data_IF_697853360121
#
_entry.id   IF_697853360121
#
_cell.length_a   1.000
_cell.length_b   1.000
_cell.length_c   1.000
_cell.angle_alpha   90.00
_cell.angle_beta   90.00
_cell.angle_gamma   90.00
#
_symmetry.space_group_name_H-M   'P 1'
#
loop_
_entity.id
_entity.type
_entity.pdbx_description
1 polymer ?
#
# COMPACT_ATOMS: atom_id res chain seq x y z
N UNK A 1 4.51 -20.28 1.14
CA UNK A 1 5.72 -19.22 0.84
C UNK A 1 5.45 -17.83 2.07
N UNK A 2 6.41 -17.56 2.78
CA UNK A 2 6.33 -16.45 3.23
C UNK A 2 5.73 -14.78 2.97
N UNK A 3 5.27 -14.50 3.48
CA UNK A 3 4.21 -13.62 3.28
C UNK A 3 5.38 -12.43 4.24
N UNK A 4 5.66 -11.35 3.02
CA UNK A 4 5.91 -9.71 3.48
C UNK A 4 5.32 -9.18 3.20
N UNK A 5 4.61 -8.18 4.24
CA UNK A 5 3.52 -7.20 4.14
C UNK A 5 4.69 -5.78 4.02
N UNK A 6 4.76 -4.75 3.24
CA UNK A 6 4.92 -3.40 3.43
C UNK A 6 4.53 -2.25 3.48
N UNK A 7 4.61 -1.07 3.58
CA UNK A 7 4.12 0.10 3.48
C UNK A 7 4.77 1.21 3.76
N UNK A 8 4.17 2.65 3.17
CA UNK A 8 5.03 3.73 3.25
C UNK A 8 4.07 5.07 3.99
N UNK A 9 5.02 5.80 4.73
CA UNK A 9 4.31 7.43 4.80
C UNK A 9 4.84 8.31 3.84
N UNK A 10 3.96 9.28 3.35
CA UNK A 10 4.82 10.48 2.91
C UNK A 10 5.13 12.09 3.41
N UNK A 11 5.73 12.28 3.34
CA UNK A 11 6.47 13.52 3.95
C UNK A 11 5.26 14.94 3.55
N UNK A 12 4.83 14.80 2.40
CA UNK A 12 3.75 16.13 1.68
C UNK A 12 2.65 16.27 2.70
N UNK A 13 2.23 17.18 3.08
CA UNK A 13 0.91 18.06 3.35
C UNK A 13 0.18 18.48 2.29
N UNK A 14 -1.28 18.20 2.30
CA UNK A 14 -1.75 18.61 1.47
C UNK A 14 -3.42 18.76 2.00
N UNK A 15 -3.64 19.60 1.59
CA UNK A 15 -5.31 20.51 1.89
C UNK A 15 -6.13 20.17 1.00
N UNK A 16 -6.63 18.91 0.49
CA UNK A 16 -7.46 18.90 -0.68
C UNK A 16 -9.22 19.44 0.04
N UNK A 17 -9.23 19.52 -1.18
CA UNK A 17 -10.95 19.99 -1.66
C UNK A 17 -11.72 18.77 -1.73
N UNK A 18 -13.14 18.36 -1.17
CA UNK A 18 -13.80 17.00 -0.68
C UNK A 18 -13.86 16.77 -3.08
N UNK A 19 -13.44 15.67 -2.94
CA UNK A 19 -12.98 15.06 -4.23
C UNK A 19 -11.76 15.49 -4.44
N UNK A 20 -11.07 16.02 -4.64
CA UNK A 20 -10.30 16.55 -5.50
C UNK A 20 -8.99 15.11 -5.18
N UNK A 21 -8.64 15.11 -6.50
CA UNK A 21 -7.68 14.12 -6.56
C UNK A 21 -5.91 14.23 -6.15
N UNK A 22 -5.82 13.21 -5.23
CA UNK A 22 -4.55 13.52 -4.38
C UNK A 22 -3.39 13.08 -5.94
N UNK A 23 -3.45 12.06 -6.71
CA UNK A 23 -2.49 12.16 -7.54
C UNK A 23 -1.90 13.47 -7.88
N UNK A 24 -2.56 14.42 -8.59
CA UNK A 24 -2.49 15.46 -8.91
C UNK A 24 -1.18 16.23 -8.45
N UNK A 25 -0.80 15.64 -7.03
CA UNK A 25 -0.12 16.58 -6.14
C UNK A 25 1.49 15.74 -6.27
N UNK A 26 1.60 14.76 -6.99
CA UNK A 26 2.74 13.84 -7.50
C UNK A 26 4.10 14.79 -8.08
N UNK A 27 5.46 14.52 -7.53
CA UNK A 27 5.91 12.86 -7.25
C UNK A 27 5.84 13.54 -5.39
N UNK A 28 5.69 12.31 -4.71
CA UNK A 28 5.58 12.36 -3.31
C UNK A 28 7.40 11.93 -2.71
N UNK A 29 7.02 12.88 -1.37
CA UNK A 29 8.48 12.39 -0.65
C UNK A 29 8.17 11.44 -0.05
N UNK A 30 9.26 10.16 0.41
CA UNK A 30 8.47 9.21 1.85
C UNK A 30 9.75 10.12 2.57
N UNK A 31 8.77 9.74 3.80
CA UNK A 31 9.03 9.98 5.08
C UNK A 31 9.62 8.78 5.95
N UNK A 32 9.22 7.48 5.84
CA UNK A 32 9.43 6.18 6.01
C UNK A 32 8.64 5.05 5.58
N UNK A 33 9.09 4.25 5.43
CA UNK A 33 8.29 3.07 5.55
C UNK A 33 8.94 1.39 6.08
N UNK A 34 7.68 0.86 6.55
CA UNK A 34 8.77 -0.84 6.99
C UNK A 34 7.82 -1.36 5.98
N UNK A 35 8.70 -2.58 6.39
CA UNK A 35 8.50 -4.03 5.96
C UNK A 35 8.51 -5.02 7.00
N UNK A 36 7.47 -6.04 6.90
CA UNK A 36 7.25 -7.27 7.55
C UNK A 36 7.16 -8.72 7.02
N UNK A 37 7.82 -9.25 7.75
CA UNK A 37 7.52 -10.48 7.55
C UNK A 37 7.11 -11.76 8.37
N UNK A 38 5.82 -12.41 8.24
CA UNK A 38 5.34 -12.72 8.92
C UNK A 38 5.83 -13.77 9.63
N UNK A 39 5.94 -14.63 10.74
CA UNK A 39 6.98 -15.11 12.14
C UNK A 39 8.17 -14.54 11.78
N UNK A 40 8.61 -13.57 11.38
CA UNK A 40 10.21 -13.23 11.20
C UNK A 40 10.34 -11.70 12.02
N UNK A 41 11.18 -11.16 10.35
CA UNK A 41 11.84 -9.53 11.53
C UNK A 41 10.39 -8.65 10.73
N UNK A 42 10.09 -7.42 11.81
CA UNK A 42 10.16 -6.15 10.82
C UNK A 42 11.41 -4.71 10.62
N UNK A 43 11.51 -4.21 9.49
CA UNK A 43 12.41 -3.27 9.47
C UNK A 43 11.72 -2.13 9.35
N UNK A 44 12.40 -1.00 9.89
CA UNK A 44 12.04 0.59 9.24
C UNK A 44 13.20 1.02 8.40
N UNK A 45 12.56 1.58 7.49
CA UNK A 45 13.41 2.12 6.26
C UNK A 45 13.29 3.17 6.47
N UNK A 46 14.09 4.02 7.78
CA UNK A 46 14.14 5.86 7.37
C UNK A 46 15.51 6.37 6.97
N UNK A 47 15.69 7.33 6.98
CA UNK A 47 17.26 7.85 6.78
C UNK A 47 17.30 8.77 7.57
N UNK A 48 18.53 8.94 8.64
CA UNK A 48 18.99 10.04 9.55
C UNK A 48 20.03 10.48 9.45
N UNK A 49 20.18 11.75 10.05
CA UNK A 49 21.77 12.48 10.11
C UNK A 49 22.74 12.04 11.07
N UNK A 50 24.13 12.14 10.94
CA UNK A 50 25.10 12.10 11.45
C UNK A 50 24.64 11.71 13.17
N UNK A 51 24.07 12.74 13.73
CA UNK A 51 23.69 12.10 14.78
C UNK A 51 22.25 11.17 15.28
N UNK A 52 21.83 10.63 14.70
CA UNK A 52 20.64 9.75 14.61
C UNK A 52 19.27 10.10 14.40
N UNK A 53 19.38 11.50 13.95
CA UNK A 53 17.83 12.18 14.17
C UNK A 53 17.55 11.66 12.34
N UNK A 54 15.65 11.73 12.66
CA UNK A 54 15.31 11.57 11.16
C UNK A 54 15.29 12.25 9.99
N UNK A 55 15.67 11.93 9.10
CA UNK A 55 15.23 13.22 8.02
C UNK A 55 13.75 13.31 7.53
N UNK A 56 13.57 14.20 7.47
CA UNK A 56 12.03 14.77 6.60
C UNK A 56 11.97 13.72 5.53
N UNK A 57 12.47 13.11 4.94
CA UNK A 57 12.21 11.95 3.53
C UNK A 57 13.79 10.91 3.58
N UNK A 58 13.16 9.54 3.20
CA UNK A 58 14.10 9.10 3.34
C UNK A 58 15.27 9.35 1.92
N UNK A 59 16.48 9.27 1.55
CA UNK A 59 17.65 9.50 0.73
C UNK A 59 17.00 8.54 -0.14
N UNK A 60 17.58 8.89 -1.72
CA UNK A 60 17.50 7.59 -2.61
C UNK A 60 18.04 6.66 -2.67
N UNK A 61 19.43 6.52 -1.73
CA UNK A 61 20.04 5.27 -1.72
C UNK A 61 19.26 4.36 -0.91
N UNK A 62 18.98 5.03 0.48
CA UNK A 62 17.58 4.45 1.22
C UNK A 62 16.24 3.67 0.08
N UNK A 63 16.28 4.59 -0.65
CA UNK A 63 14.73 4.62 -1.35
C UNK A 63 15.35 2.89 -2.78
N UNK A 64 16.48 3.04 -2.98
CA UNK A 64 17.36 1.94 -3.83
C UNK A 64 16.96 0.56 -2.44
N UNK A 65 17.51 0.90 -1.75
CA UNK A 65 18.00 0.10 -0.82
C UNK A 65 16.49 -0.49 -0.48
N UNK A 66 15.51 -0.22 -0.15
CA UNK A 66 14.38 -0.53 -0.17
C UNK A 66 13.61 -1.27 -1.29
N UNK A 67 13.55 -0.72 -2.32
CA UNK A 67 13.19 -1.49 -3.48
C UNK A 67 13.70 -2.59 -4.05
N UNK A 68 15.52 -2.85 -3.79
CA UNK A 68 16.04 -3.89 -4.14
C UNK A 68 15.96 -5.16 -3.12
N UNK A 69 15.44 -4.48 -1.94
CA UNK A 69 15.40 -5.67 -0.68
C UNK A 69 13.96 -6.18 -0.95
N UNK A 70 12.98 -5.49 -1.68
CA UNK A 70 11.03 -5.77 -1.83
C UNK A 70 11.72 -6.69 -2.98
N UNK A 71 12.49 -6.48 -4.32
CA UNK A 71 13.12 -7.02 -5.66
C UNK A 71 13.49 -8.86 -4.90
N UNK A 72 14.46 -8.74 -4.47
CA UNK A 72 15.26 -9.53 -3.75
C UNK A 72 14.24 -10.75 -2.87
N UNK A 73 13.62 -10.18 -2.26
CA UNK A 73 12.32 -11.45 -1.41
C UNK A 73 11.34 -11.64 -2.10
N UNK A 74 10.90 -11.21 -3.36
CA UNK A 74 10.36 -12.02 -4.44
C UNK A 74 11.04 -12.68 -5.57
N UNK A 75 12.40 -12.59 -5.49
CA UNK A 75 13.31 -13.92 -6.55
C UNK A 75 13.41 -15.08 -5.61
N UNK A 76 13.40 -14.72 -3.97
CA UNK A 76 13.71 -15.56 -3.12
C UNK A 76 12.43 -16.47 -2.57
N UNK A 77 11.30 -16.16 -3.03
CA UNK A 77 9.82 -16.75 -3.24
C UNK A 77 8.96 -16.26 -2.02
N UNK A 78 9.29 -15.12 -1.97
CA UNK A 78 8.13 -14.18 -0.96
C UNK A 78 6.81 -14.01 -1.37
N UNK A 79 5.86 -14.16 -1.18
CA UNK A 79 4.48 -13.34 -1.41
C UNK A 79 4.38 -11.91 -0.91
N UNK A 80 4.89 -10.74 -1.49
CA UNK A 80 4.80 -9.63 -0.90
C UNK A 80 3.33 -9.03 -1.08
N UNK A 81 2.91 -8.29 -0.12
CA UNK A 81 1.89 -7.77 -0.26
C UNK A 81 1.71 -6.34 0.53
N UNK A 82 0.58 -5.70 -0.33
CA UNK A 82 1.04 -3.74 0.56
C UNK A 82 -0.68 -3.72 -0.06
N UNK A 83 -1.27 -3.42 0.68
CA UNK A 83 -2.72 -2.88 0.98
C UNK A 83 -2.89 -1.27 -0.21
N UNK A 84 -3.02 -1.51 -1.63
CA UNK A 84 -3.10 0.09 -2.37
C UNK A 84 -1.46 -0.03 -2.84
N UNK A 85 -0.23 -0.87 -2.77
CA UNK A 85 0.45 -0.81 -3.08
C UNK A 85 1.04 -0.75 -4.86
N UNK A 86 0.15 -1.30 -5.66
CA UNK A 86 0.09 -0.98 -6.88
C UNK A 86 0.17 0.21 -7.35
N UNK A 87 -0.76 1.26 -6.89
CA UNK A 87 -0.87 2.50 -7.52
C UNK A 87 -0.01 3.72 -6.59
N UNK A 88 0.03 3.28 -5.08
CA UNK A 88 0.72 4.24 -4.19
C UNK A 88 2.08 4.00 -3.93
N UNK A 89 2.35 2.86 -3.19
CA UNK A 89 3.65 2.63 -2.47
C UNK A 89 4.73 2.53 -3.72
N UNK A 90 4.58 1.61 -4.47
CA UNK A 90 5.60 1.17 -5.33
C UNK A 90 5.93 2.06 -6.33
N UNK A 91 5.00 3.22 -7.24
CA UNK A 91 5.27 4.17 -7.51
C UNK A 91 6.14 5.34 -6.99
N UNK A 92 5.87 5.55 -5.66
CA UNK A 92 6.64 6.52 -5.09
C UNK A 92 7.94 6.32 -4.51
N UNK A 93 7.99 4.71 -3.81
CA UNK A 93 9.64 3.93 -3.98
C UNK A 93 10.12 4.07 -5.01
N UNK A 94 9.77 3.60 -6.20
CA UNK A 94 10.25 4.10 -7.42
C UNK A 94 11.18 5.09 -8.27
N UNK A 95 10.10 5.83 -7.46
CA UNK A 95 10.36 7.93 -7.83
C UNK A 95 11.34 7.70 -6.86
N UNK A 96 11.44 7.50 -5.42
CA UNK A 96 12.25 8.59 -4.61
C UNK A 96 13.73 7.37 -5.18
N UNK A 97 13.93 5.91 -5.38
CA UNK A 97 15.18 5.73 -6.04
C UNK A 97 15.29 6.00 -6.95
N UNK A 98 14.69 6.46 -8.18
CA UNK A 98 14.98 6.81 -9.07
C UNK A 98 15.49 5.47 -10.43
N UNK A 99 14.56 4.38 -9.90
CA UNK A 99 14.55 3.62 -10.57
C UNK A 99 12.77 2.66 -10.55
N UNK A 100 12.46 3.17 -11.70
CA UNK A 100 11.00 3.15 -12.21
C UNK A 100 10.79 1.76 -12.76
N UNK A 101 12.02 1.12 -12.97
CA UNK A 101 12.03 -0.19 -13.96
C UNK A 101 11.88 -1.78 -13.17
N UNK A 102 12.55 -1.15 -11.95
CA UNK A 102 12.22 -2.29 -11.21
C UNK A 102 11.27 -2.14 -10.44
N UNK A 103 10.60 -0.94 -9.92
CA UNK A 103 9.84 -0.70 -9.19
C UNK A 103 8.15 -1.24 -10.00
N UNK A 104 8.11 -1.00 -11.58
CA UNK A 104 7.31 -1.91 -12.31
C UNK A 104 7.45 -3.40 -12.32
N UNK A 105 8.57 -4.50 -12.03
CA UNK A 105 8.99 -5.13 -11.91
C UNK A 105 8.71 -5.91 -10.60
N UNK A 106 8.45 -5.71 -9.75
CA UNK A 106 8.28 -6.13 -8.64
C UNK A 106 6.69 -5.66 -8.78
N UNK A 107 6.13 -4.76 -8.68
CA UNK A 107 4.59 -4.25 -8.72
C UNK A 107 4.05 -5.31 -9.98
N UNK A 108 4.64 -6.04 -11.04
CA UNK A 108 3.15 -7.26 -11.74
C UNK A 108 3.13 -8.28 -10.41
N UNK A 109 4.10 -8.44 -9.83
CA UNK A 109 4.29 -9.50 -9.29
C UNK A 109 3.78 -9.25 -7.67
N UNK A 110 3.33 -8.06 -7.18
CA UNK A 110 2.87 -7.83 -5.94
C UNK A 110 1.08 -8.35 -5.50
N UNK A 111 1.01 -8.47 -5.19
CA UNK A 111 -0.23 -9.53 -4.21
C UNK A 111 -1.37 -7.85 -3.51
N UNK A 112 -1.60 -7.38 -4.21
CA UNK A 112 -2.04 -6.52 -3.92
C UNK A 112 -3.86 -6.50 -3.94
N UNK A 113 -3.95 -7.17 -2.69
CA UNK A 113 -5.97 -7.68 -2.38
C UNK A 113 -6.40 -6.10 -2.71
N UNK A 114 -6.20 -4.68 -2.67
CA UNK A 114 -7.37 -3.75 -3.11
C UNK A 114 -7.53 -4.09 -4.16
N UNK A 115 -6.63 -3.77 -5.35
CA UNK A 115 -6.42 -3.77 -6.67
C UNK A 115 -7.37 -4.99 -7.09
N UNK A 116 -7.22 -6.23 -6.34
CA UNK A 116 -7.63 -7.27 -7.19
C UNK A 116 -9.54 -6.82 -6.71
N UNK A 117 -9.50 -6.43 -5.36
CA UNK A 117 -11.01 -5.79 -4.88
C UNK A 117 -11.53 -5.15 -6.09
N UNK A 118 -11.08 -4.30 -6.46
CA UNK A 118 -11.15 -2.87 -6.86
C UNK A 118 -11.27 -4.51 -8.91
N UNK A 119 -10.79 -5.22 -9.17
CA UNK A 119 -11.27 -5.86 -10.01
C UNK A 119 -12.39 -6.07 -10.14
N UNK A 120 -12.80 -6.98 -8.63
CA UNK A 120 -13.88 -7.51 -8.84
C UNK A 120 -14.87 -6.52 -8.47
N UNK A 121 -14.85 -5.47 -8.07
CA UNK A 121 -16.38 -4.44 -8.17
C UNK A 121 -16.06 -2.98 -8.32
N UNK A 122 -14.79 -3.04 -8.74
CA UNK A 122 -14.97 -1.71 -9.74
C UNK A 122 -14.91 -0.36 -8.66
N UNK A 123 -14.68 -0.86 -8.06
CA UNK A 123 -14.29 0.92 -6.79
C UNK A 123 -13.32 0.35 -5.59
N UNK A 124 -12.64 1.51 -5.11
CA UNK A 124 -11.42 0.26 -3.86
C UNK A 124 -12.07 0.36 -2.41
N UNK A 125 -11.08 -0.09 -1.60
CA UNK A 125 -11.73 -0.26 -0.17
C UNK A 125 -10.64 -0.03 0.62
N UNK A 126 -11.07 0.80 1.86
CA UNK A 126 -9.75 0.87 2.48
C UNK A 126 -9.08 -0.07 3.59
N UNK A 127 -8.18 -0.04 4.38
CA UNK A 127 -8.04 -1.19 4.61
C UNK A 127 -8.40 -1.58 5.97
N UNK A 128 -8.57 -0.69 6.55
CA UNK A 128 -9.42 -0.49 8.07
C UNK A 128 -10.98 -1.00 8.25
N UNK A 129 -11.42 -0.17 6.81
CA UNK A 129 -12.93 -1.20 6.82
C UNK A 129 -13.10 -2.34 6.50
N UNK A 130 -11.70 -3.49 5.64
CA UNK A 130 -12.04 -4.48 5.76
C UNK A 130 -11.50 -4.93 6.53
N UNK A 131 -10.41 -4.76 7.92
CA UNK A 131 -10.51 -5.03 8.76
C UNK A 131 -11.38 -5.54 9.79
N UNK A 132 -12.13 -4.40 10.10
CA UNK A 132 -13.36 -4.22 10.79
C UNK A 132 -14.57 -5.41 10.22
N UNK A 133 -14.69 -5.16 8.70
CA UNK A 133 -15.45 -6.46 8.15
C UNK A 133 -14.75 -7.82 8.50
N UNK A 134 -13.81 -7.62 8.82
CA UNK A 134 -12.90 -9.34 9.05
C UNK A 134 -12.87 -9.79 10.44
N UNK A 135 -12.98 -9.19 11.59
CA UNK A 135 -13.23 -9.21 13.22
C UNK A 135 -11.95 -8.76 12.83
N UNK A 136 -10.98 -8.20 12.24
CA UNK A 136 -9.46 -8.04 12.72
C UNK A 136 -9.33 -6.82 13.53
N UNK A 137 -8.87 -7.00 14.75
CA UNK A 137 -8.80 -5.42 15.68
C UNK A 137 -7.59 -4.99 15.53
N UNK A 138 -7.69 -3.40 14.95
CA UNK A 138 -6.51 -2.57 14.26
C UNK A 138 -6.30 -1.30 15.64
N UNK A 139 -5.50 -1.48 16.36
CA UNK A 139 -5.42 0.13 17.24
C UNK A 139 -5.19 1.06 16.32
N UNK A 140 -6.19 1.82 16.21
CA UNK A 140 -5.96 3.40 15.55
C UNK A 140 -4.79 3.53 16.40
N UNK A 141 -3.72 3.79 15.75
CA UNK A 141 -2.76 4.99 16.13
C UNK A 141 -2.92 6.35 15.27
N UNK A 142 -3.35 6.87 14.04
CA UNK A 142 -3.70 7.75 13.96
C UNK A 142 -4.18 7.68 12.40
N UNK A 143 -5.03 9.53 11.87
CA UNK A 143 -5.17 9.08 10.26
C UNK A 143 -3.93 9.13 9.57
N UNK A 144 -3.50 8.33 8.11
CA UNK A 144 -2.57 8.24 7.24
C UNK A 144 -2.77 9.82 6.65
N UNK A 145 -3.57 10.36 6.57
CA UNK A 145 -3.60 12.25 6.21
C UNK A 145 -2.76 13.25 7.19
N UNK A 146 -2.60 12.60 9.00
CA UNK A 146 -1.92 13.09 10.06
C UNK A 146 -0.17 12.95 10.10
N UNK A 147 -0.29 12.00 9.18
CA UNK A 147 1.34 11.33 9.63
C UNK A 147 2.22 11.79 8.94
N UNK A 148 2.14 13.26 7.76
CA UNK A 148 3.25 13.78 7.54
C UNK A 148 2.83 15.02 9.14
N UNK A 149 1.82 15.32 8.87
CA UNK A 149 2.23 16.31 9.92
C UNK A 149 3.04 16.18 11.65
N UNK A 150 2.84 14.92 12.15
CA UNK A 150 3.41 14.52 13.32
C UNK A 150 4.83 14.56 12.42
N UNK A 151 5.09 13.72 11.39
CA UNK A 151 6.64 13.41 10.99
C UNK A 151 7.29 14.78 11.20
N UNK A 152 6.42 16.12 10.56
CA UNK A 152 6.95 17.42 10.45
C UNK A 152 7.35 17.62 11.88
N UNK A 153 6.33 17.49 13.01
CA UNK A 153 6.14 18.23 14.20
C UNK A 153 7.65 17.33 15.37
N UNK A 154 8.13 16.65 14.47
CA UNK A 154 9.23 15.47 15.16
C UNK A 154 8.72 14.33 16.03
N UNK A 155 7.64 14.09 16.39
CA UNK A 155 6.76 12.96 16.91
C UNK A 155 7.42 11.60 15.65
N UNK A 156 8.15 11.61 14.97
CA UNK A 156 9.39 10.73 14.34
C UNK A 156 8.68 9.08 14.61
N UNK A 157 8.84 8.51 15.99
CA UNK A 157 8.53 7.60 16.87
C UNK A 157 6.77 7.07 16.77
N UNK A 158 6.30 8.02 16.59
CA UNK A 158 4.47 7.69 16.64
C UNK A 158 4.40 7.34 15.20
N UNK A 159 5.11 7.98 13.79
CA UNK A 159 4.83 7.78 12.33
C UNK A 159 5.55 6.34 12.50
N UNK A 160 6.65 5.93 12.83
CA UNK A 160 7.31 4.77 13.12
C UNK A 160 6.53 3.85 13.19
N UNK A 161 5.37 3.47 14.46
CA UNK A 161 5.31 2.29 15.47
C UNK A 161 3.91 2.42 14.21
N UNK A 162 3.03 3.75 14.18
CA UNK A 162 2.15 3.37 13.11
C UNK A 162 2.08 2.98 11.67
N UNK A 163 3.12 3.22 10.94
CA UNK A 163 3.78 2.62 9.49
C UNK A 163 3.80 0.56 10.29
N UNK A 164 4.16 0.34 11.16
CA UNK A 164 5.18 -0.26 11.40
C UNK A 164 3.45 -1.36 11.90
N UNK A 165 2.37 -0.74 12.49
CA UNK A 165 1.25 -0.63 12.67
C UNK A 165 0.31 -1.38 10.99
N UNK A 166 0.19 -0.72 10.41
CA UNK A 166 -0.58 -0.61 8.86
C UNK A 166 0.26 -2.02 8.28
N UNK A 167 1.56 -2.40 8.37
CA UNK A 167 2.45 -3.46 7.70
C UNK A 167 1.57 -4.51 8.72
N UNK A 168 2.06 -5.06 9.85
CA UNK A 168 0.80 -6.05 10.47
C UNK A 168 -0.32 -6.36 10.26
N UNK A 169 -1.58 -5.03 10.20
CA UNK A 169 -2.61 -4.90 9.69
C UNK A 169 -3.20 -5.70 8.72
N UNK A 170 -2.07 -5.36 7.78
CA UNK A 170 -2.42 -5.76 6.28
C UNK A 170 -1.90 -7.55 6.42
N UNK A 171 -0.99 -7.81 7.31
CA UNK A 171 -0.80 -8.84 7.18
C UNK A 171 -2.08 -9.72 7.81
N UNK A 172 -2.25 -9.74 8.89
CA UNK A 172 -3.56 -10.19 9.49
C UNK A 172 -4.57 -10.31 9.21
N UNK A 173 -4.75 -9.47 8.33
CA UNK A 173 -6.27 -8.45 7.07
C UNK A 173 -6.02 -10.07 5.99
N UNK A 174 -4.60 -10.03 5.64
CA UNK A 174 -4.73 -10.93 4.47
C UNK A 174 -5.19 -12.48 4.97
N UNK A 175 -4.28 -13.07 6.02
CA UNK A 175 -4.36 -14.12 6.91
C UNK A 175 -5.94 -14.36 6.60
N UNK A 176 -6.80 -13.28 7.23
CA UNK A 176 -8.29 -13.55 7.42
C UNK A 176 -8.83 -14.17 6.36
N UNK A 177 -8.39 -13.10 4.90
CA UNK A 177 -8.94 -13.20 3.60
C UNK A 177 -8.63 -14.94 3.41
N UNK A 178 -7.38 -15.42 3.36
CA UNK A 178 -6.77 -16.31 3.01
C UNK A 178 -7.94 -17.30 3.63
N UNK A 179 -8.25 -17.46 4.80
CA UNK A 179 -9.09 -18.15 5.71
C UNK A 179 -10.35 -18.68 5.17
N UNK A 180 -10.90 -17.38 5.03
CA UNK A 180 -12.29 -17.08 4.64
C UNK A 180 -12.73 -17.17 3.64
N UNK A 181 -11.65 -17.35 2.58
CA UNK A 181 -11.83 -17.30 0.80
C UNK A 181 -12.54 -16.25 0.30
N UNK A 182 -13.06 -14.47 1.02
CA UNK A 182 -13.54 -13.97 1.04
C UNK A 182 -13.20 -12.80 1.42
N UNK A 183 -13.22 -11.43 0.93
CA UNK A 183 -13.35 -10.29 1.65
C UNK A 183 -14.51 -9.40 2.28
N UNK A 184 -14.65 -9.24 3.47
CA UNK A 184 -15.90 -8.78 3.95
C UNK A 184 -15.20 -7.38 4.48
N UNK A 185 -16.33 -6.36 4.37
CA UNK A 185 -15.96 -4.78 4.76
C UNK A 185 -16.92 -4.36 4.81
N UNK A 186 -17.12 -3.18 5.82
CA UNK A 186 -18.00 -2.38 6.45
C UNK A 186 -18.06 -0.77 5.06
N UNK A 187 -19.47 -1.05 4.81
CA UNK A 187 -20.13 -0.17 3.50
C UNK A 187 -20.10 1.50 4.30
N UNK A 188 -19.95 2.08 4.13
CA UNK A 188 -20.72 3.50 4.15
C UNK A 188 -21.98 3.87 5.04
N UNK A 189 -22.87 3.34 4.74
CA UNK A 189 -23.93 2.75 5.68
C UNK A 189 -23.77 2.53 6.99
N UNK A 190 -22.19 1.59 7.26
CA UNK A 190 -22.29 0.94 8.67
C UNK A 190 -22.52 -0.45 7.97
N UNK A 191 -23.21 -1.21 7.00
CA UNK A 191 -23.28 -2.64 7.36
C UNK A 191 -22.14 -3.38 6.92
N UNK A 192 -22.23 -4.88 6.79
CA UNK A 192 -21.36 -5.58 6.39
C UNK A 192 -21.78 -6.07 5.45
N UNK A 193 -20.58 -5.85 3.93
CA UNK A 193 -20.90 -6.83 2.89
C UNK A 193 -19.96 -7.53 2.82
N UNK A 194 -19.56 -8.47 1.78
CA UNK A 194 -18.59 -9.35 1.74
C UNK A 194 -18.58 -9.92 -0.45
N UNK A 195 -17.69 -10.61 -0.62
CA UNK A 195 -17.54 -11.00 -2.03
C UNK A 195 -16.19 -12.28 -2.02
N UNK A 196 -16.76 -12.91 -2.68
CA UNK A 196 -15.89 -14.26 -2.57
C UNK A 196 -14.37 -13.91 -3.58
N UNK A 197 -13.73 -14.46 -2.33
CA UNK A 197 -11.93 -14.48 -3.53
C UNK A 197 -11.34 -15.94 -2.67
N UNK A 198 -11.22 -16.81 -4.19
CA UNK A 198 -10.58 -17.90 -3.61
C UNK A 198 -9.29 -17.87 -3.25
N UNK A 199 -8.37 -17.17 -3.91
CA UNK A 199 -6.95 -16.70 -3.74
C UNK A 199 -6.47 -15.51 -3.78
N UNK A 200 -5.70 -15.01 -3.10
CA UNK A 200 -4.75 -13.65 -3.41
C UNK A 200 -4.27 -13.87 -4.97
N UNK A 201 -4.28 -13.06 -5.52
CA UNK A 201 -3.53 -13.49 -6.90
C UNK A 201 -2.75 -12.30 -7.25
N UNK A 202 -1.66 -12.23 -7.99
CA UNK A 202 -0.56 -11.40 -8.15
C UNK A 202 -1.52 -10.34 -9.00
N UNK A 203 -0.61 -8.74 -9.23
CA UNK A 203 -1.43 -7.37 -9.70
C UNK A 203 -1.58 -8.23 -11.85
N UNK A 204 -0.51 -8.57 -12.09
CA UNK A 204 -0.23 -9.60 -13.43
C UNK A 204 -1.43 -10.30 -13.40
N UNK A 205 -1.94 -11.42 -12.51
CA UNK A 205 -2.84 -12.03 -12.88
C UNK A 205 -3.85 -11.22 -12.96
N UNK A 206 -4.43 -10.32 -12.18
CA UNK A 206 -5.50 -9.33 -11.77
C UNK A 206 -5.69 -8.56 -13.29
N UNK A 207 -4.62 -7.84 -13.78
CA UNK A 207 -4.63 -7.33 -15.49
C UNK A 207 -5.35 -8.33 -16.60
N UNK A 208 -5.07 -9.41 -16.26
CA UNK A 208 -5.62 -10.32 -17.26
C UNK A 208 -7.32 -10.47 -17.44
N UNK A 209 -7.67 -10.07 -16.54
CA UNK A 209 -9.53 -10.02 -16.33
C UNK A 209 -9.86 -8.60 -17.09
N UNK A 210 -10.88 -8.78 -17.10
CA UNK A 210 -11.77 -7.62 -17.91
C UNK A 210 -12.45 -6.63 -16.74
N UNK A 211 -12.60 -6.11 -16.97
CA UNK A 211 -13.53 -4.59 -16.05
C UNK A 211 -14.65 -5.51 -15.50
N UNK A 212 -15.23 -5.33 -14.59
CA UNK A 212 -16.29 -6.04 -13.68
C UNK A 212 -17.74 -4.78 -13.89
N UNK A 213 -19.14 -4.95 -14.16
CA UNK A 213 -19.90 -3.84 -14.49
C UNK A 213 -19.91 -2.81 -13.76
N UNK A 214 -19.29 -1.60 -14.27
CA UNK A 214 -19.20 -0.37 -13.41
C UNK A 214 -20.57 0.45 -14.18
N UNK A 215 -21.58 0.19 -14.67
CA UNK A 215 -22.94 0.81 -15.71
C UNK A 215 -24.04 1.40 -14.73
N UNK A 216 -24.08 1.05 -12.80
CA UNK A 216 -24.20 1.58 -12.07
C UNK A 216 -24.25 2.74 -11.13
N UNK A 217 -22.78 3.01 -11.68
CA UNK A 217 -21.52 3.79 -10.82
C UNK A 217 -21.79 5.68 -11.87
N UNK A 218 -21.85 6.12 -10.90
CA UNK A 218 -21.98 7.77 -11.49
C UNK A 218 -21.20 8.27 -12.48
N UNK A 219 -19.61 7.87 -11.75
CA UNK A 219 -18.16 8.43 -11.89
C UNK A 219 -17.40 6.94 -12.02
N UNK A 220 -17.45 6.54 -12.96
CA UNK A 220 -16.37 4.96 -12.43
C UNK A 220 -14.75 5.05 -12.52
N UNK A 221 -13.69 4.58 -12.08
CA UNK A 221 -12.77 4.71 -11.79
C UNK A 221 -12.12 3.96 -12.27
N UNK A 222 -11.15 4.35 -13.13
CA UNK A 222 -10.47 3.77 -14.02
C UNK A 222 -9.21 2.50 -13.80
N UNK A 223 -9.35 1.65 -14.28
CA UNK A 223 -7.78 0.82 -14.10
C UNK A 223 -6.46 1.77 -14.05
N UNK A 224 -6.73 2.63 -15.17
CA UNK A 224 -5.23 3.29 -15.34
C UNK A 224 -5.29 4.61 -14.48
N UNK A 225 -5.69 4.46 -12.97
CA UNK A 225 -5.32 5.38 -12.12
C UNK A 225 -4.74 4.31 -11.08
N UNK A 226 -4.96 2.99 -11.27
CA UNK A 226 -3.57 2.23 -10.93
C UNK A 226 -2.27 1.85 -11.55
N UNK A 227 -2.55 1.93 -13.27
CA UNK A 227 -1.39 1.30 -13.67
C UNK A 227 -0.42 1.86 -14.86
N UNK A 228 -1.24 3.65 -15.06
CA UNK A 228 -0.59 4.74 -15.79
C UNK A 228 0.67 4.90 -15.66
N UNK A 229 1.36 4.84 -14.34
CA UNK A 229 2.56 5.04 -13.72
C UNK A 229 3.68 3.82 -14.48
N UNK A 230 3.04 2.22 -14.77
CA UNK A 230 3.83 1.29 -15.72
C UNK A 230 4.22 1.55 -16.60
N UNK A 231 3.34 2.55 -17.17
CA UNK A 231 3.75 2.85 -18.84
C UNK A 231 5.38 3.13 -18.88
N UNK A 232 6.16 2.82 -19.98
CA UNK A 232 7.18 3.78 -19.76
C UNK A 232 6.68 5.06 -20.73
N UNK A 233 7.44 5.65 -20.75
CA UNK A 233 8.07 7.04 -21.05
C UNK A 233 8.22 7.03 -22.41
N UNK A 234 7.48 7.07 -23.31
CA UNK A 234 7.38 6.87 -24.99
C UNK A 234 8.63 8.06 -25.22
#
# INVERSE_FOLDING_TARGET
MPLLTFDIEISNIFDLAPGEDLDRYGPFDISVAATHIVGGEERLWLSTSADGTPLNNITREKAHELLHYLDEKQRDGHTLVAWNGLAFDLRWIGHAAGDMATARRVALKLHDPMFQFFKLKGFPVGLGKVGEGMGVQAVKLMAGADAPKQWLAGNHQAVCDYVIGDVRLTADVVAAIDRAKQIAWITQRGTTSRVGLARMRSVEECLGDPMPDQSWMTEPMAESKFTAWMRDAQ
#
